data_IF_494023734101
#
_entry.id   IF_494023734101
#
_cell.length_a   1.000
_cell.length_b   1.000
_cell.length_c   1.000
_cell.angle_alpha   90.00
_cell.angle_beta   90.00
_cell.angle_gamma   90.00
#
_symmetry.space_group_name_H-M   'P 1'
#
loop_
_entity.id
_entity.type
_entity.pdbx_description
1 polymer ?
#
# COMPACT_ATOMS: atom_id res chain seq x y z
N UNK A 1 -4.04 -6.60 -0.16
CA UNK A 1 -3.24 -5.62 -0.91
C UNK A 1 -2.40 -6.55 -2.35
N UNK A 2 -3.12 -6.79 -3.10
CA UNK A 2 -2.72 -7.59 -3.86
C UNK A 2 -0.84 -7.46 -4.63
N UNK A 3 -0.20 -7.78 -4.20
CA UNK A 3 1.25 -7.53 -5.02
C UNK A 3 1.39 -7.50 -6.43
N UNK A 4 1.04 -6.52 -6.85
CA UNK A 4 1.29 -6.89 -8.38
C UNK A 4 2.83 -7.33 -8.94
N UNK A 5 3.77 -7.38 -8.11
CA UNK A 5 4.88 -7.74 -8.03
C UNK A 5 5.18 -9.64 -8.40
N UNK A 6 5.41 -10.14 -9.53
CA UNK A 6 5.84 -11.58 -9.57
C UNK A 6 7.40 -11.67 -8.99
N UNK A 7 7.66 -13.17 -8.07
CA UNK A 7 8.35 -13.55 -8.12
C UNK A 7 9.65 -14.08 -9.08
N UNK A 8 10.67 -13.93 -9.20
CA UNK A 8 11.12 -14.67 -10.73
C UNK A 8 11.06 -16.40 -10.71
N UNK A 9 10.38 -17.07 -10.10
CA UNK A 9 9.77 -18.50 -10.86
C UNK A 9 8.68 -18.13 -10.76
N UNK A 10 7.63 -17.26 -10.65
CA UNK A 10 6.37 -16.97 -11.59
C UNK A 10 6.34 -16.50 -12.49
N UNK A 11 7.41 -15.55 -12.85
CA UNK A 11 7.54 -14.78 -14.35
C UNK A 11 8.05 -15.94 -15.35
N UNK A 12 9.04 -16.73 -15.10
CA UNK A 12 9.60 -18.24 -15.67
C UNK A 12 7.78 -19.14 -16.68
N UNK A 13 7.64 -19.33 -15.19
CA UNK A 13 6.32 -20.10 -15.14
C UNK A 13 5.41 -19.61 -16.81
N UNK A 14 5.42 -18.49 -16.34
CA UNK A 14 4.37 -17.52 -17.43
C UNK A 14 4.82 -17.50 -18.50
N UNK A 15 5.72 -17.63 -18.58
CA UNK A 15 7.05 -17.63 -19.67
C UNK A 15 6.89 -18.57 -20.13
N UNK A 16 6.78 -19.60 -20.13
CA UNK A 16 6.51 -21.49 -20.43
C UNK A 16 5.29 -21.38 -20.70
N UNK A 17 4.06 -21.11 -19.93
CA UNK A 17 3.14 -21.46 -20.27
C UNK A 17 2.49 -20.66 -21.27
N UNK A 18 2.76 -19.31 -21.83
CA UNK A 18 2.55 -18.18 -22.79
C UNK A 18 3.62 -18.89 -24.14
N UNK A 19 4.49 -19.61 -23.96
CA UNK A 19 5.54 -20.31 -25.56
C UNK A 19 4.73 -21.51 -26.02
N UNK A 20 3.86 -22.39 -24.83
CA UNK A 20 3.31 -23.48 -25.07
C UNK A 20 1.73 -22.95 -26.08
N UNK A 21 2.14 -23.81 -27.46
CA UNK A 21 0.95 -23.51 -28.13
C UNK A 21 -0.49 -24.03 -27.86
N UNK A 22 -0.46 -25.31 -26.70
CA UNK A 22 -1.68 -25.14 -26.54
C UNK A 22 -1.50 -25.40 -24.99
N UNK A 23 -2.45 -25.84 -24.33
CA UNK A 23 -2.80 -26.12 -22.79
C UNK A 23 -1.35 -27.11 -22.16
N UNK A 24 -0.70 -26.22 -21.13
CA UNK A 24 0.69 -26.84 -20.70
C UNK A 24 0.00 -27.46 -19.45
N UNK A 25 0.90 -28.69 -19.16
CA UNK A 25 0.53 -29.50 -17.98
C UNK A 25 1.43 -28.88 -16.78
N UNK A 26 0.92 -28.74 -15.75
CA UNK A 26 1.79 -28.20 -14.44
C UNK A 26 2.22 -29.02 -14.06
N UNK A 27 3.65 -29.19 -13.50
CA UNK A 27 4.32 -30.49 -13.23
C UNK A 27 3.71 -29.96 -11.39
N UNK A 28 3.64 -31.13 -10.77
CA UNK A 28 3.70 -31.40 -8.99
C UNK A 28 4.11 -30.15 -8.27
N UNK A 29 5.14 -30.01 -8.79
CA UNK A 29 6.53 -28.98 -8.17
C UNK A 29 6.22 -27.73 -8.40
N UNK A 30 5.57 -27.32 -8.90
CA UNK A 30 5.34 -25.77 -9.89
C UNK A 30 3.30 -25.52 -9.15
N UNK A 31 2.60 -26.07 -8.81
CA UNK A 31 0.81 -26.13 -8.48
C UNK A 31 1.58 -25.05 -7.62
N UNK A 32 1.82 -24.50 -6.61
CA UNK A 32 1.77 -23.74 -6.15
C UNK A 32 1.98 -21.98 -6.46
N UNK A 33 2.92 -22.37 -7.36
CA UNK A 33 3.61 -21.24 -8.70
C UNK A 33 2.32 -20.78 -9.62
N UNK A 34 1.39 -21.59 -10.17
CA UNK A 34 0.56 -21.81 -10.96
C UNK A 34 -0.57 -21.35 -10.38
N UNK A 35 -0.95 -21.48 -8.76
CA UNK A 35 -2.12 -21.28 -8.41
C UNK A 35 -1.96 -19.54 -7.87
N UNK A 36 -1.00 -19.27 -7.83
CA UNK A 36 -0.27 -17.56 -7.30
C UNK A 36 -0.66 -16.86 -8.59
N UNK A 37 0.06 -17.38 -9.78
CA UNK A 37 -0.21 -16.60 -11.04
C UNK A 37 -1.96 -16.95 -11.49
N UNK A 38 -2.42 -17.74 -11.15
CA UNK A 38 -4.21 -17.70 -11.41
C UNK A 38 -4.90 -16.79 -10.57
N UNK A 39 -4.41 -16.74 -9.47
CA UNK A 39 -5.04 -16.04 -8.63
C UNK A 39 -4.94 -14.40 -8.77
N UNK A 40 -4.14 -13.80 -9.87
CA UNK A 40 -3.75 -12.81 -10.00
C UNK A 40 -4.47 -12.52 -11.49
N UNK A 41 -5.05 -13.70 -12.24
CA UNK A 41 -5.70 -13.66 -13.50
C UNK A 41 -4.79 -13.69 -14.95
N UNK A 42 -3.32 -14.19 -14.35
CA UNK A 42 -2.65 -14.19 -15.43
C UNK A 42 -2.47 -15.57 -16.41
N UNK A 43 -3.20 -16.56 -15.68
CA UNK A 43 -3.29 -17.97 -16.32
C UNK A 43 -4.49 -18.68 -15.70
N UNK A 44 -4.95 -19.06 -16.72
CA UNK A 44 -6.27 -19.88 -16.36
C UNK A 44 -5.88 -21.73 -16.30
N UNK A 45 -6.01 -21.99 -15.26
CA UNK A 45 -5.52 -23.40 -14.99
C UNK A 45 -7.21 -24.23 -15.33
N UNK A 46 -7.05 -26.03 -15.84
CA UNK A 46 -8.34 -26.57 -15.47
C UNK A 46 -7.92 -28.15 -15.57
N UNK A 47 -8.60 -28.84 -15.00
CA UNK A 47 -8.23 -30.42 -14.73
C UNK A 47 -8.32 -31.18 -16.26
N UNK A 48 -7.44 -31.91 -16.69
CA UNK A 48 -7.35 -32.91 -17.60
C UNK A 48 -6.60 -34.06 -17.54
N UNK A 49 -7.82 -34.99 -17.68
CA UNK A 49 -7.09 -36.88 -17.39
C UNK A 49 -6.79 -36.40 -16.04
N UNK A 50 -5.04 -36.52 -15.74
CA UNK A 50 -4.92 -36.69 -14.31
C UNK A 50 -4.18 -35.49 -13.68
N UNK A 51 -4.26 -34.46 -14.21
CA UNK A 51 -3.27 -33.54 -13.72
C UNK A 51 -3.97 -32.39 -14.28
N UNK A 52 -3.49 -30.82 -13.74
CA UNK A 52 -3.75 -29.66 -14.43
C UNK A 52 -2.71 -29.31 -15.27
N UNK A 53 -3.50 -28.34 -16.33
CA UNK A 53 -3.06 -27.89 -17.33
C UNK A 53 -3.62 -26.07 -17.14
N UNK A 54 -2.42 -25.25 -18.07
CA UNK A 54 -2.80 -24.11 -18.31
C UNK A 54 -3.11 -23.67 -19.14
N UNK A 55 -3.41 -22.53 -19.19
CA UNK A 55 -2.91 -21.42 -20.77
C UNK A 55 -2.94 -19.68 -19.93
N UNK A 56 -2.08 -19.64 -20.74
CA UNK A 56 -1.91 -17.79 -20.56
C UNK A 56 -2.95 -17.15 -21.03
N UNK A 57 -3.29 -16.30 -19.92
CA UNK A 57 -4.62 -14.86 -20.30
C UNK A 57 -4.10 -14.04 -21.49
N UNK A 58 -4.77 -13.36 -21.34
CA UNK A 58 -4.82 -11.96 -22.03
C UNK A 58 -3.98 -10.88 -21.26
N UNK A 59 -4.12 -10.89 -19.68
CA UNK A 59 -3.91 -10.02 -18.51
C UNK A 59 -2.29 -10.70 -18.53
N UNK A 60 -1.79 -12.17 -18.48
CA UNK A 60 -0.50 -12.87 -18.43
C UNK A 60 0.41 -12.13 -19.52
N UNK A 61 -0.22 -12.13 -20.87
CA UNK A 61 0.48 -11.50 -22.45
C UNK A 61 0.81 -9.69 -22.13
N UNK A 62 -0.27 -9.69 -21.49
CA UNK A 62 -0.18 -8.15 -21.21
C UNK A 62 0.84 -7.70 -20.29
N UNK A 63 1.02 -8.59 -19.03
CA UNK A 63 2.40 -8.41 -18.12
C UNK A 63 3.79 -8.94 -18.77
N UNK A 64 3.43 -10.05 -19.00
CA UNK A 64 5.23 -10.86 -20.21
C UNK A 64 5.40 -8.94 -20.93
N UNK A 65 4.86 -8.65 -21.77
CA UNK A 65 4.92 -6.92 -22.56
C UNK A 65 5.37 -6.02 -21.96
N UNK A 66 4.69 -5.82 -20.76
CA UNK A 66 4.75 -4.43 -20.39
C UNK A 66 5.89 -4.40 -18.53
N UNK A 67 5.52 -5.65 -18.23
CA UNK A 67 6.01 -5.86 -16.99
C UNK A 67 5.31 -5.27 -15.91
N UNK A 68 3.70 -4.47 -16.19
CA UNK A 68 2.87 -4.48 -15.50
C UNK A 68 1.65 -4.93 -15.42
N UNK A 69 0.82 -5.33 -14.40
CA UNK A 69 -0.70 -5.87 -14.58
C UNK A 69 -1.42 -5.22 -14.83
N UNK A 70 -2.44 -5.11 -16.08
CA UNK A 70 -3.39 -3.98 -16.92
C UNK A 70 -4.41 -3.41 -15.74
N UNK A 71 -4.72 -3.63 -14.75
CA UNK A 71 -5.35 -3.61 -13.76
C UNK A 71 -4.37 -2.57 -12.98
N UNK A 72 -3.74 -2.56 -11.95
CA UNK A 72 -2.72 -2.01 -11.55
C UNK A 72 -2.07 -0.39 -12.86
N UNK A 73 -1.89 -0.43 -14.01
CA UNK A 73 -2.07 0.59 -14.86
C UNK A 73 -3.35 1.13 -14.57
N UNK A 74 -4.33 0.53 -15.17
CA UNK A 74 -5.72 0.93 -14.71
C UNK A 74 -6.36 1.66 -13.81
N UNK A 75 -5.74 1.02 -12.21
CA UNK A 75 -6.02 2.05 -11.04
C UNK A 75 -4.97 3.07 -10.81
N UNK A 76 -3.96 3.18 -11.36
CA UNK A 76 -2.75 4.34 -12.09
C UNK A 76 -3.54 5.34 -11.97
N UNK A 77 -4.38 4.93 -13.55
CA UNK A 77 -4.87 6.21 -14.57
C UNK A 77 -5.82 6.76 -13.47
N UNK A 78 -7.02 5.77 -13.25
CA UNK A 78 -8.15 5.81 -12.31
C UNK A 78 -7.81 7.06 -11.14
N UNK A 79 -6.73 6.82 -10.53
CA UNK A 79 -5.81 7.55 -9.17
C UNK A 79 -5.76 8.48 -10.18
N UNK A 80 -5.03 8.79 -11.10
CA UNK A 80 -5.01 10.42 -11.80
C UNK A 80 -5.82 11.02 -12.33
N UNK A 81 -6.73 10.36 -13.09
CA UNK A 81 -8.07 11.39 -13.56
C UNK A 81 -8.76 11.68 -12.24
N UNK A 82 -9.11 11.03 -11.27
CA UNK A 82 -9.62 11.49 -9.78
C UNK A 82 -9.06 12.57 -9.10
N UNK A 83 -7.72 13.01 -9.16
CA UNK A 83 -6.84 13.81 -8.66
C UNK A 83 -7.12 15.21 -8.51
N UNK A 84 -8.04 15.59 -9.27
CA UNK A 84 -8.27 16.85 -9.21
C UNK A 84 -9.63 17.12 -8.36
N UNK A 85 -10.74 16.36 -8.65
CA UNK A 85 -11.55 16.37 -7.83
C UNK A 85 -11.45 15.64 -6.31
N UNK A 86 -10.21 15.31 -5.83
CA UNK A 86 -9.90 14.59 -4.72
C UNK A 86 -9.17 16.07 -4.00
N UNK A 87 -8.14 16.81 -4.71
CA UNK A 87 -7.23 17.98 -4.38
C UNK A 87 -8.50 19.04 -3.98
N UNK A 88 -9.64 19.40 -4.87
CA UNK A 88 -11.03 20.31 -4.04
C UNK A 88 -11.56 20.32 -2.98
N UNK A 89 -11.28 18.44 -2.48
CA UNK A 89 -12.06 18.36 -0.80
C UNK A 89 -10.58 18.27 -0.26
N UNK A 90 -9.66 18.98 0.00
CA UNK A 90 -8.32 19.26 0.30
C UNK A 90 -8.65 20.39 1.50
N UNK A 91 -7.90 20.75 2.44
CA UNK A 91 -8.37 21.99 3.53
C UNK A 91 -7.79 22.52 2.62
N UNK A 92 -8.76 24.10 2.79
CA UNK A 92 -8.27 25.55 2.01
C UNK A 92 -6.49 25.71 2.75
N UNK A 93 -6.68 25.37 3.88
CA UNK A 93 -5.54 26.03 4.67
C UNK A 93 -5.33 25.63 5.78
N UNK A 94 -4.29 25.67 6.57
CA UNK A 94 -3.91 24.98 8.27
C UNK A 94 -5.68 25.22 8.96
N UNK A 95 -5.73 26.14 8.91
CA UNK A 95 -7.04 26.69 10.00
C UNK A 95 -8.24 25.28 10.37
N UNK A 96 -8.83 25.49 8.96
CA UNK A 96 -9.05 23.49 8.48
C UNK A 96 -9.31 22.83 8.47
N UNK A 97 -7.69 22.24 8.25
CA UNK A 97 -6.95 21.32 8.81
C UNK A 97 -7.18 21.01 10.09
N UNK A 98 -6.99 21.66 10.84
CA UNK A 98 -7.05 21.92 12.50
C UNK A 98 -8.29 21.04 12.80
N UNK A 99 -9.41 22.18 12.28
CA UNK A 99 -10.72 21.72 12.21
C UNK A 99 -11.10 20.42 11.81
N UNK A 100 -11.16 20.14 11.12
CA UNK A 100 -11.21 18.90 10.42
C UNK A 100 -10.34 17.73 11.00
N UNK A 101 -9.67 17.98 12.27
CA UNK A 101 -8.83 16.73 13.00
C UNK A 101 -9.08 17.08 13.83
N UNK A 102 -9.76 17.91 14.60
CA UNK A 102 -10.39 18.02 16.26
C UNK A 102 -12.20 17.37 15.78
N UNK A 103 -12.73 17.22 14.56
CA UNK A 103 -13.76 17.10 14.42
C UNK A 103 -13.78 15.31 14.19
N UNK A 104 -12.83 15.16 13.63
CA UNK A 104 -12.24 13.59 13.52
C UNK A 104 -11.81 13.29 14.80
N UNK A 105 -11.67 11.81 14.71
CA UNK A 105 -10.91 11.27 15.87
C UNK A 105 -9.43 11.14 15.83
N UNK A 106 -9.12 12.79 15.73
CA UNK A 106 -7.60 13.35 15.66
C UNK A 106 -7.10 12.64 14.54
N UNK A 107 -7.33 12.10 13.45
CA UNK A 107 -6.91 11.35 12.62
C UNK A 107 -7.26 11.75 10.90
N UNK A 108 -6.96 12.34 10.28
CA UNK A 108 -7.60 11.80 8.67
C UNK A 108 -6.48 10.97 7.72
N UNK A 109 -7.16 10.36 7.09
CA UNK A 109 -6.39 8.95 6.21
C UNK A 109 -6.59 9.76 4.77
N UNK A 110 -5.75 9.89 3.78
CA UNK A 110 -6.02 9.80 2.28
C UNK A 110 -5.13 8.81 1.56
N UNK A 111 -6.23 7.69 0.99
CA UNK A 111 -5.78 7.07 0.57
C UNK A 111 -4.72 7.24 -0.86
N UNK A 112 -3.60 6.58 -1.03
CA UNK A 112 -2.62 7.09 -1.92
C UNK A 112 -2.66 8.09 -3.16
N UNK A 113 -2.68 9.29 -2.50
CA UNK A 113 -3.35 10.53 -3.41
C UNK A 113 -2.13 10.65 -4.37
N UNK A 114 -2.88 11.59 -5.52
CA UNK A 114 -2.12 11.63 -6.35
C UNK A 114 -1.58 13.03 -6.45
N UNK A 115 -0.16 13.51 -7.74
CA UNK A 115 0.43 14.61 -6.70
C UNK A 115 0.07 15.77 -6.41
N UNK A 116 -1.25 16.35 -7.43
CA UNK A 116 -2.29 17.63 -6.98
C UNK A 116 -2.59 17.42 -5.48
N UNK A 117 -3.25 16.38 -5.44
CA UNK A 117 -4.14 16.21 -4.03
C UNK A 117 -2.79 16.11 -2.82
N UNK A 118 -1.89 15.92 -2.95
CA UNK A 118 -0.74 15.50 -2.04
C UNK A 118 -0.20 16.82 -2.03
N UNK A 119 -0.17 17.33 -3.03
CA UNK A 119 0.24 19.27 -2.87
C UNK A 119 -0.47 19.97 -2.06
N UNK A 120 -1.64 19.63 -1.94
CA UNK A 120 -2.39 20.49 -1.50
C UNK A 120 -2.57 20.36 0.11
N UNK A 121 -2.98 19.16 0.25
CA UNK A 121 -2.71 18.54 1.90
C UNK A 121 -1.42 18.81 2.67
N UNK A 122 0.05 18.83 1.50
CA UNK A 122 1.09 19.00 1.97
C UNK A 122 1.06 20.74 2.45
N UNK A 123 0.45 21.84 1.93
CA UNK A 123 0.24 22.86 1.82
C UNK A 123 -0.94 23.39 3.16
N UNK A 124 -1.40 23.15 3.51
CA UNK A 124 -2.63 23.34 4.35
C UNK A 124 -1.63 22.64 6.00
N UNK A 125 -0.83 21.64 5.68
CA UNK A 125 0.40 21.16 6.62
C UNK A 125 1.42 21.97 7.32
N UNK A 126 1.75 22.84 6.43
CA UNK A 126 3.06 23.37 6.51
C UNK A 126 2.37 25.03 7.10
N UNK A 127 1.09 24.86 6.55
CA UNK A 127 0.44 26.67 6.90
C UNK A 127 0.13 26.51 8.34
N UNK A 128 -0.59 25.32 8.58
CA UNK A 128 -1.27 25.08 10.20
C UNK A 128 0.14 24.94 11.12
N UNK A 129 1.57 24.42 10.36
CA UNK A 129 2.89 24.48 11.49
C UNK A 129 3.30 25.90 11.86
N UNK A 130 3.05 26.70 10.18
CA UNK A 130 4.31 27.98 10.28
C UNK A 130 3.27 29.46 10.68
N UNK A 131 1.80 29.13 10.83
CA UNK A 131 0.71 30.21 11.14
C UNK A 131 0.10 29.91 12.64
N UNK A 132 1.00 28.85 13.33
CA UNK A 132 0.12 28.61 14.59
C UNK A 132 -1.41 28.04 14.84
N UNK A 133 -1.72 27.48 13.82
CA UNK A 133 -2.98 27.26 13.47
C UNK A 133 -3.32 25.60 14.66
N UNK A 134 -2.23 24.98 15.09
CA UNK A 134 -1.97 23.98 16.32
C UNK A 134 -2.02 24.22 17.83
N UNK A 135 -3.49 23.89 18.25
CA UNK A 135 -3.88 23.91 19.63
C UNK A 135 -2.57 23.50 20.28
N UNK A 136 -2.57 24.75 21.50
CA UNK A 136 -1.53 24.41 22.77
C UNK A 136 -1.77 22.74 23.38
N UNK A 137 -0.38 22.12 23.57
CA UNK A 137 -0.42 20.81 23.90
C UNK A 137 -0.91 19.73 22.56
N UNK A 138 -0.42 19.98 21.91
CA UNK A 138 -0.77 19.25 20.53
C UNK A 138 0.11 19.22 19.79
N UNK A 139 0.54 18.33 19.30
CA UNK A 139 1.47 18.12 18.33
C UNK A 139 0.79 17.53 16.37
N UNK A 140 0.92 18.37 15.86
CA UNK A 140 0.88 17.70 13.73
C UNK A 140 1.47 16.81 13.53
N UNK A 141 1.38 15.51 13.65
CA UNK A 141 1.93 14.57 12.71
C UNK A 141 1.62 14.51 10.92
N UNK A 142 2.39 14.12 10.26
CA UNK A 142 1.76 13.61 8.87
C UNK A 142 3.05 12.38 8.27
N UNK A 143 2.39 11.40 8.15
CA UNK A 143 2.96 10.03 7.58
C UNK A 143 2.36 10.03 5.90
N UNK A 144 3.37 9.19 5.19
CA UNK A 144 3.34 9.07 4.19
C UNK A 144 3.27 10.39 3.08
N UNK A 145 4.90 10.92 3.44
CA UNK A 145 5.01 12.54 2.39
C UNK A 145 5.40 11.96 0.84
N UNK A 146 5.85 11.43 0.75
CA UNK A 146 6.23 11.12 -1.16
C UNK A 146 5.34 9.96 -1.60
N UNK A 147 4.97 9.00 -1.04
CA UNK A 147 4.01 7.82 -1.16
C UNK A 147 3.12 7.10 0.01
N UNK A 148 2.27 6.30 -0.61
CA UNK A 148 1.45 5.43 -0.02
C UNK A 148 0.30 6.68 0.86
N UNK A 149 -0.40 6.08 1.76
CA UNK A 149 -1.73 6.84 2.13
C UNK A 149 -0.90 8.45 3.03
N UNK A 150 -1.39 9.27 2.43
CA UNK A 150 -0.89 10.39 3.45
C UNK A 150 -2.06 10.48 4.56
N UNK A 151 -1.48 10.40 5.82
CA UNK A 151 -2.12 10.16 7.54
C UNK A 151 -1.52 11.45 8.23
N UNK A 152 -2.85 12.38 8.28
CA UNK A 152 -2.68 13.78 9.04
C UNK A 152 -2.90 13.32 10.44
N UNK A 153 -2.67 13.26 11.55
CA UNK A 153 -2.93 12.97 12.98
C UNK A 153 -2.60 14.18 14.05
N UNK A 154 -3.62 14.76 14.65
CA UNK A 154 -3.35 15.65 15.45
C UNK A 154 -3.34 14.66 17.11
N UNK A 155 -2.03 15.15 17.57
CA UNK A 155 -1.87 13.71 19.26
C UNK A 155 -1.34 15.07 20.47
N UNK A 156 -2.53 14.81 21.53
CA UNK A 156 -2.36 15.29 22.65
C UNK A 156 -1.38 14.91 22.88
N UNK A 157 -0.50 15.87 23.39
CA UNK A 157 1.17 15.32 24.12
C UNK A 157 0.95 14.34 25.44
N UNK A 158 -0.28 15.13 26.11
CA UNK A 158 -0.30 14.83 27.81
C UNK A 158 -1.05 13.38 27.57
N UNK A 159 -1.94 13.29 26.88
CA UNK A 159 -2.51 12.19 26.45
C UNK A 159 -1.17 10.63 25.64
N UNK A 160 -0.41 11.53 24.58
CA UNK A 160 0.37 10.31 24.28
C UNK A 160 1.41 10.22 25.56
N UNK A 161 2.02 11.25 26.14
CA UNK A 161 3.27 10.68 27.32
C UNK A 161 2.35 9.73 28.64
N UNK A 162 1.05 10.13 29.02
CA UNK A 162 0.28 9.13 29.70
C UNK A 162 0.15 7.68 29.58
N UNK A 163 0.08 7.33 27.81
CA UNK A 163 -0.15 6.27 26.79
C UNK A 163 1.20 5.60 27.13
N UNK A 164 2.43 6.35 27.18
CA UNK A 164 4.06 5.79 27.05
C UNK A 164 3.75 4.51 28.01
N UNK A 165 4.39 3.18 27.31
CA UNK A 165 4.41 2.48 28.61
C UNK A 165 5.39 2.81 29.74
N UNK A 166 5.03 2.11 30.79
CA UNK A 166 6.54 2.61 31.82
C UNK A 166 7.38 1.77 31.40
N UNK A 167 8.80 2.78 31.56
CA UNK A 167 10.02 1.89 31.25
C UNK A 167 10.59 1.11 31.63
N UNK A 168 10.64 -0.50 30.58
CA UNK A 168 11.06 -1.48 31.46
C UNK A 168 12.65 -1.72 32.12
N UNK A 169 11.89 -1.75 33.58
CA UNK A 169 13.26 -1.86 34.25
C UNK A 169 14.59 -2.68 33.86
N UNK A 170 16.00 -2.15 33.99
CA UNK A 170 16.73 -2.52 33.49
C UNK A 170 17.02 -3.92 34.30
N UNK A 171 16.61 -4.96 34.06
CA UNK A 171 16.95 -6.56 34.66
C UNK A 171 18.75 -6.40 34.40
N UNK A 172 19.11 -6.84 35.82
CA UNK A 172 20.58 -6.63 35.65
C UNK A 172 21.15 -8.48 35.41
N UNK A 173 21.54 -8.56 34.21
CA UNK A 173 22.08 -9.84 33.85
C UNK A 173 23.03 -10.85 34.59
N UNK A 174 22.85 -11.50 35.66
CA UNK A 174 24.09 -12.13 36.37
C UNK A 174 25.12 -12.66 35.00
N UNK A 175 26.33 -12.31 35.42
CA UNK A 175 27.29 -12.65 34.63
C UNK A 175 27.72 -14.27 34.62
N UNK A 176 27.32 -14.51 35.85
CA UNK A 176 27.84 -16.10 36.41
C UNK A 176 26.98 -16.78 36.21
N UNK A 177 26.74 -17.88 35.00
CA UNK A 177 26.14 -19.46 34.85
C UNK A 177 26.85 -20.12 35.84
N UNK A 178 26.50 -20.46 37.08
CA UNK A 178 26.68 -21.71 37.87
C UNK A 178 26.63 -22.67 36.97
N UNK A 179 27.64 -23.80 36.68
CA UNK A 179 27.94 -24.78 35.97
C UNK A 179 27.45 -25.89 36.60
#
# INVERSE_FOLDING_TARGET
>A
MVKYALTEPQVDLLREIAAASSAMPIPPARIQTSWALEQRDLIKRTWRGSGHVAVVTADGRYYLKHGKHPRQVQVEKERLEGDAAQAARAPADGAELISRLQSAPGKIAVPDPAAQTRGRWRAAYYDALHHGHVPTGHKLRWNGRQRGDCVFTLIDEEAEKAAQPLPVPAIDVPETLVS
#
